data_IF_294830053228
#
_entry.id   IF_294830053228
#
_cell.length_a   1.000
_cell.length_b   1.000
_cell.length_c   1.000
_cell.angle_alpha   90.00
_cell.angle_beta   90.00
_cell.angle_gamma   90.00
#
_symmetry.space_group_name_H-M   'P 1'
#
loop_
_entity.id
_entity.type
_entity.pdbx_description
1 polymer ?
#
# COMPACT_ATOMS: atom_id res chain seq x y z
N UNK A 1 42.54 -1.58 11.95
CA UNK A 1 41.15 -1.42 12.85
C UNK A 1 40.00 -1.19 12.29
N UNK A 2 39.73 -3.01 12.52
CA UNK A 2 38.21 -3.06 12.48
C UNK A 2 37.31 -2.89 13.59
N UNK A 3 36.34 -2.34 13.80
CA UNK A 3 34.85 -2.60 14.45
C UNK A 3 34.31 -1.39 14.97
N UNK A 4 32.97 -1.06 14.28
CA UNK A 4 31.73 -1.87 14.77
C UNK A 4 30.85 -1.87 13.93
N UNK A 5 30.54 -3.58 13.55
CA UNK A 5 29.03 -4.13 13.29
C UNK A 5 29.19 -4.85 14.40
N UNK A 6 28.15 -4.93 14.96
CA UNK A 6 27.37 -5.56 15.93
C UNK A 6 27.84 -6.90 15.80
N UNK A 7 28.46 -7.35 16.87
CA UNK A 7 29.30 -8.57 17.16
C UNK A 7 27.98 -9.64 16.81
N UNK A 8 26.63 -9.95 17.23
CA UNK A 8 25.65 -10.35 16.62
C UNK A 8 25.25 -10.77 14.90
N UNK A 9 25.41 -9.66 14.43
CA UNK A 9 25.72 -10.13 12.90
C UNK A 9 27.01 -10.52 12.44
N UNK A 10 27.76 -10.75 12.82
CA UNK A 10 28.56 -11.15 12.03
C UNK A 10 28.57 -12.78 12.54
N UNK A 11 28.24 -13.33 13.00
CA UNK A 11 27.53 -14.68 13.60
C UNK A 11 26.68 -15.19 12.93
N UNK A 12 25.43 -14.52 12.50
CA UNK A 12 24.46 -15.15 11.88
C UNK A 12 24.79 -15.66 10.28
N UNK A 13 24.92 -16.91 9.75
CA UNK A 13 24.77 -17.24 8.77
C UNK A 13 24.25 -17.03 7.89
N UNK A 14 22.90 -16.81 8.23
CA UNK A 14 21.96 -16.64 6.79
C UNK A 14 22.13 -15.20 6.97
N UNK A 15 21.80 -14.04 7.49
CA UNK A 15 22.31 -12.87 7.19
C UNK A 15 23.56 -13.25 6.38
N UNK A 16 24.90 -13.24 6.23
CA UNK A 16 25.88 -13.23 5.27
C UNK A 16 26.05 -14.23 4.55
N UNK A 17 24.83 -14.83 4.05
CA UNK A 17 25.31 -15.16 2.79
C UNK A 17 24.32 -14.78 1.53
N UNK A 18 22.98 -14.12 2.18
CA UNK A 18 21.94 -13.41 1.50
C UNK A 18 22.32 -11.99 1.23
N UNK A 19 22.37 -10.91 1.82
CA UNK A 19 22.85 -9.81 1.44
C UNK A 19 24.44 -9.19 1.61
N UNK A 20 24.90 -9.73 2.31
CA UNK A 20 26.68 -9.45 2.20
C UNK A 20 27.23 -9.43 0.90
N UNK A 21 27.19 -10.19 0.41
CA UNK A 21 27.51 -10.76 -0.84
C UNK A 21 26.98 -9.89 -2.25
N UNK A 22 25.62 -9.70 -2.17
CA UNK A 22 24.65 -8.82 -3.08
C UNK A 22 25.28 -7.62 -3.00
N UNK A 23 25.35 -6.94 -2.19
CA UNK A 23 25.87 -5.63 -1.44
C UNK A 23 27.41 -5.46 -1.78
N UNK A 24 28.23 -6.17 -1.50
CA UNK A 24 29.33 -5.91 -1.94
C UNK A 24 29.52 -6.33 -3.59
N UNK A 25 28.98 -7.07 -4.08
CA UNK A 25 29.04 -7.03 -5.60
C UNK A 25 28.73 -5.96 -6.40
N UNK A 26 27.86 -5.10 -5.32
CA UNK A 26 27.60 -3.46 -6.37
C UNK A 26 28.77 -2.67 -6.04
N UNK A 27 30.02 -3.02 -5.40
CA UNK A 27 30.51 -1.98 -5.04
C UNK A 27 30.37 -0.64 -3.68
N UNK A 28 29.04 -0.87 -3.72
CA UNK A 28 28.39 0.35 -2.40
C UNK A 28 28.49 0.30 -0.87
N UNK A 29 29.75 0.08 -0.83
CA UNK A 29 29.69 0.30 0.95
C UNK A 29 31.33 1.44 0.76
N UNK A 30 30.72 2.53 1.20
CA UNK A 30 31.38 3.77 1.51
C UNK A 30 31.47 3.97 3.09
N UNK A 31 32.21 4.10 4.14
CA UNK A 31 32.05 4.20 5.36
C UNK A 31 31.53 5.49 6.15
N UNK A 32 30.28 6.18 5.23
CA UNK A 32 29.91 6.98 6.06
C UNK A 32 28.40 7.24 6.19
N UNK A 33 27.96 8.09 7.19
CA UNK A 33 26.81 7.59 7.74
C UNK A 33 25.41 8.56 7.18
N UNK A 34 26.00 9.37 5.96
CA UNK A 34 25.30 9.61 4.68
C UNK A 34 25.28 9.01 3.66
N UNK A 35 25.70 7.77 3.46
CA UNK A 35 26.16 6.77 2.39
C UNK A 35 24.60 6.47 2.60
N UNK A 36 23.47 7.01 1.50
CA UNK A 36 22.35 6.28 1.21
C UNK A 36 22.23 5.84 0.20
N UNK A 37 23.59 5.13 -1.05
CA UNK A 37 23.76 4.20 -2.13
C UNK A 37 23.05 3.16 -1.75
N UNK A 38 22.75 2.04 -0.32
CA UNK A 38 22.35 0.85 -0.61
C UNK A 38 20.46 0.99 -0.35
N UNK A 39 19.76 2.23 0.33
CA UNK A 39 18.43 2.48 -0.09
C UNK A 39 18.09 2.97 -1.04
N UNK A 40 18.65 4.04 -1.70
CA UNK A 40 18.60 4.45 -3.27
C UNK A 40 18.42 3.02 -4.64
N UNK A 41 19.77 1.83 -4.22
CA UNK A 41 19.75 0.44 -4.98
C UNK A 41 18.49 0.18 -4.71
N UNK A 42 18.16 -0.27 -3.43
CA UNK A 42 16.70 -0.92 -3.23
C UNK A 42 15.57 -0.31 -4.10
N UNK A 43 15.52 1.14 -3.73
CA UNK A 43 14.40 1.64 -4.28
C UNK A 43 14.38 1.49 -6.08
N UNK A 44 15.48 1.17 -6.49
CA UNK A 44 15.46 1.37 -7.88
C UNK A 44 15.37 -0.11 -8.57
N UNK A 45 15.83 -1.37 -7.86
CA UNK A 45 15.24 -2.73 -8.45
C UNK A 45 13.86 -2.67 -9.15
N UNK A 46 13.69 -3.72 -9.93
CA UNK A 46 12.30 -4.40 -10.25
C UNK A 46 11.79 -4.60 -9.56
N UNK A 47 10.13 -4.06 -9.78
CA UNK A 47 9.18 -4.94 -8.68
C UNK A 47 8.58 -5.90 -9.31
N UNK A 48 9.35 -7.18 -9.86
CA UNK A 48 8.88 -7.68 -10.29
C UNK A 48 9.28 -9.56 -9.41
N UNK A 49 10.33 -9.40 -8.36
CA UNK A 49 10.65 -10.41 -7.31
C UNK A 49 11.28 -9.72 -6.32
N UNK A 50 9.95 -9.03 -5.70
CA UNK A 50 10.69 -7.95 -4.42
C UNK A 50 11.10 -8.98 -3.46
N UNK A 51 12.09 -8.77 -2.65
CA UNK A 51 12.87 -9.72 -1.80
C UNK A 51 11.79 -9.80 -0.18
N UNK A 52 11.95 -10.92 0.18
CA UNK A 52 11.50 -11.02 1.50
C UNK A 52 12.41 -10.49 2.47
N UNK A 53 12.60 -9.74 3.36
CA UNK A 53 13.59 -8.78 4.26
C UNK A 53 13.21 -9.68 5.30
N UNK A 54 14.62 -9.52 6.08
CA UNK A 54 14.72 -10.29 7.32
C UNK A 54 14.59 -9.25 8.16
N UNK A 55 14.39 -9.94 9.32
CA UNK A 55 14.41 -8.70 10.96
C UNK A 55 15.66 -7.86 10.92
N UNK A 56 16.78 -8.18 10.75
CA UNK A 56 17.86 -7.44 10.43
C UNK A 56 17.78 -6.47 9.68
N UNK A 57 17.69 -6.39 8.47
CA UNK A 57 17.52 -5.71 7.61
C UNK A 57 16.26 -4.72 7.38
N UNK A 58 15.16 -4.81 7.92
CA UNK A 58 14.38 -4.16 8.61
C UNK A 58 14.42 -3.03 9.66
N UNK A 59 14.85 -3.42 10.66
CA UNK A 59 15.78 -2.38 11.66
C UNK A 59 16.60 -1.53 11.29
N UNK A 60 18.15 -2.05 9.67
CA UNK A 60 18.77 -1.31 9.56
C UNK A 60 18.16 -0.03 8.33
N UNK A 61 17.01 -0.55 7.60
CA UNK A 61 16.38 0.16 6.87
C UNK A 61 15.45 1.14 8.25
N UNK A 62 15.06 0.89 9.01
CA UNK A 62 14.70 1.61 10.34
C UNK A 62 15.33 2.92 10.70
N UNK A 63 17.02 2.57 11.09
CA UNK A 63 17.34 3.28 11.41
C UNK A 63 17.33 4.41 10.74
N UNK A 64 18.54 4.37 9.36
CA UNK A 64 19.28 4.77 8.37
C UNK A 64 17.63 5.83 7.98
N UNK A 65 16.68 5.43 8.07
CA UNK A 65 14.90 6.59 7.85
C UNK A 65 14.52 6.80 8.56
N UNK A 66 15.28 6.55 10.23
CA UNK A 66 14.87 7.71 11.21
C UNK A 66 15.99 8.33 11.70
N UNK A 67 17.37 8.07 10.75
CA UNK A 67 18.05 9.26 11.25
C UNK A 67 18.41 10.19 10.10
N UNK A 68 17.73 10.39 8.88
CA UNK A 68 17.41 11.28 7.74
C UNK A 68 17.28 12.26 8.02
N UNK A 69 17.49 13.33 7.42
CA UNK A 69 17.14 14.86 6.85
C UNK A 69 17.01 14.95 5.71
N UNK A 70 16.71 14.18 4.85
CA UNK A 70 16.76 14.18 3.78
C UNK A 70 15.27 14.81 3.44
N UNK A 71 15.25 15.65 2.26
CA UNK A 71 13.79 16.52 1.69
C UNK A 71 12.72 15.03 0.80
N UNK A 72 13.47 13.94 0.17
CA UNK A 72 12.69 13.27 -0.27
C UNK A 72 12.43 12.02 0.34
N UNK A 73 13.00 12.05 1.45
CA UNK A 73 12.90 10.69 2.60
C UNK A 73 11.40 9.93 2.06
N UNK A 74 10.62 10.88 2.04
CA UNK A 74 8.85 9.65 2.13
C UNK A 74 8.77 9.60 0.70
N UNK A 75 8.87 10.10 -0.30
CA UNK A 75 9.07 9.49 -1.34
C UNK A 75 9.80 8.29 -1.50
N UNK A 76 11.29 8.06 -1.66
CA UNK A 76 11.98 7.17 -1.04
C UNK A 76 11.97 6.40 -0.24
N UNK A 77 11.17 5.60 0.83
CA UNK A 77 10.78 5.18 1.88
C UNK A 77 9.65 4.26 1.14
N UNK A 78 9.01 5.32 0.17
CA UNK A 78 7.32 4.25 -0.65
C UNK A 78 7.90 3.72 -1.36
N UNK A 79 9.07 3.98 -2.76
CA UNK A 79 9.77 3.42 -3.38
C UNK A 79 10.30 2.06 -2.76
N UNK A 80 11.10 2.20 -1.41
CA UNK A 80 11.65 0.88 -0.88
C UNK A 80 10.26 -0.12 -0.53
N UNK A 81 9.56 0.38 -0.17
CA UNK A 81 8.18 -0.46 0.24
C UNK A 81 7.43 -1.13 -0.72
N UNK A 82 7.44 -0.31 -2.18
CA UNK A 82 7.15 -0.98 -3.42
C UNK A 82 7.67 -2.19 -3.89
N UNK A 83 9.21 -2.53 -3.04
CA UNK A 83 9.96 -3.17 -3.27
C UNK A 83 10.54 -4.37 -2.71
N UNK A 84 9.84 -4.32 -1.48
CA UNK A 84 10.05 -5.37 -0.02
C UNK A 84 8.39 -5.99 0.23
N UNK A 85 8.69 -6.90 0.21
CA UNK A 85 8.26 -7.98 1.13
C UNK A 85 8.02 -8.29 2.76
N UNK A 86 7.79 -8.17 3.29
CA UNK A 86 7.60 -8.88 4.90
C UNK A 86 6.63 -9.98 5.25
N UNK A 87 6.66 -10.27 6.34
CA UNK A 87 6.22 -11.10 7.25
C UNK A 87 4.65 -10.77 7.02
N UNK A 88 3.63 -11.09 7.05
CA UNK A 88 1.92 -10.98 7.00
C UNK A 88 1.19 -11.88 6.90
N UNK A 89 -0.32 -11.72 6.46
CA UNK A 89 -1.44 -12.69 6.55
C UNK A 89 -1.87 -12.11 5.51
N UNK A 90 -3.55 -13.14 4.97
CA UNK A 90 -4.73 -12.85 4.19
C UNK A 90 -5.36 -13.93 4.82
N UNK A 91 -7.02 -13.51 4.43
CA UNK A 91 -7.97 -14.23 4.91
C UNK A 91 -8.26 -15.06 3.89
N UNK A 92 -8.81 -16.15 3.22
CA UNK A 92 -8.85 -17.20 2.29
C UNK A 92 -10.05 -18.03 3.32
N UNK A 93 -11.46 -17.85 2.74
CA UNK A 93 -12.93 -18.49 3.20
C UNK A 93 -12.53 -17.89 4.83
N UNK A 94 -12.03 -16.53 5.47
CA UNK A 94 -12.25 -16.74 6.91
C UNK A 94 -11.22 -16.95 7.55
N UNK A 95 -10.60 -17.51 6.70
CA UNK A 95 -9.16 -18.33 7.72
C UNK A 95 -7.98 -17.30 7.57
N UNK A 96 -7.39 -16.88 8.68
CA UNK A 96 -6.17 -16.46 8.47
C UNK A 96 -4.99 -17.48 8.05
N UNK A 97 -4.56 -17.11 6.86
CA UNK A 97 -3.35 -17.76 6.33
C UNK A 97 -1.97 -16.92 6.27
N UNK A 98 -0.67 -17.85 6.55
CA UNK A 98 0.52 -16.25 6.90
C UNK A 98 1.04 -16.57 5.31
N UNK A 99 1.82 -15.33 4.83
CA UNK A 99 1.92 -15.71 3.48
C UNK A 99 3.23 -13.85 3.52
N UNK A 100 3.97 -14.11 2.97
CA UNK A 100 4.97 -12.75 2.44
C UNK A 100 3.75 -11.76 1.88
N UNK A 101 3.82 -10.47 2.01
CA UNK A 101 2.97 -9.24 1.91
C UNK A 101 3.89 -8.32 1.66
N UNK A 102 3.46 -7.45 0.47
CA UNK A 102 4.57 -6.74 -0.25
C UNK A 102 3.81 -5.20 0.80
N UNK A 103 5.49 -4.54 0.82
CA UNK A 103 4.58 -3.51 2.41
C UNK A 103 3.58 -2.11 1.34
N UNK A 104 4.07 -1.77 0.68
CA UNK A 104 3.07 -0.55 0.12
C UNK A 104 1.46 -1.23 -0.42
N UNK A 105 1.23 -2.50 -0.67
CA UNK A 105 -0.13 -2.98 -1.14
C UNK A 105 -0.84 -3.69 0.27
N UNK A 106 0.01 -3.72 1.53
CA UNK A 106 -0.82 -4.28 2.96
C UNK A 106 -1.33 -3.36 3.69
N UNK A 107 -2.18 -3.84 4.60
CA UNK A 107 -2.82 -2.55 5.31
C UNK A 107 -1.91 -2.94 6.84
N UNK A 108 -2.06 -1.90 7.45
CA UNK A 108 -1.25 -2.70 8.96
C UNK A 108 -2.52 -3.33 9.68
N UNK A 109 -1.98 -4.22 10.37
CA UNK A 109 -3.25 -4.77 11.05
C UNK A 109 -3.71 -3.91 12.22
N UNK A 110 -4.90 -4.57 13.11
CA UNK A 110 -5.40 -4.19 14.14
C UNK A 110 -4.14 -3.41 15.07
N UNK A 111 -3.66 -4.96 15.41
CA UNK A 111 -2.50 -4.65 16.21
C UNK A 111 -1.17 -3.40 16.33
N UNK A 112 -1.15 -3.15 15.12
CA UNK A 112 0.25 -2.66 14.54
C UNK A 112 -0.06 -1.03 14.13
N UNK A 113 -1.31 -0.71 13.38
CA UNK A 113 -2.10 0.72 13.36
C UNK A 113 -2.66 1.12 14.66
N UNK A 114 -3.33 0.43 15.65
CA UNK A 114 -3.13 0.47 17.31
C UNK A 114 -4.75 0.41 17.85
N UNK A 115 -5.70 -0.62 18.73
CA UNK A 115 -6.62 -1.31 19.04
C UNK A 115 -7.68 0.02 18.54
N UNK A 116 -8.82 -0.24 17.91
CA UNK A 116 -9.42 1.02 17.42
C UNK A 116 -9.34 1.52 15.78
N UNK A 117 -8.55 0.73 15.17
CA UNK A 117 -8.17 1.41 13.84
C UNK A 117 -9.79 0.90 12.74
N UNK A 118 -10.13 2.01 12.58
CA UNK A 118 -11.62 2.02 11.58
C UNK A 118 -11.06 0.75 10.50
N UNK A 119 -10.37 0.63 9.91
CA UNK A 119 -10.08 0.15 8.49
C UNK A 119 -10.05 -1.75 8.60
N UNK A 120 -9.30 -1.78 9.91
CA UNK A 120 -9.32 -2.99 10.62
C UNK A 120 -10.14 -3.63 11.07
N UNK A 121 -11.36 -3.19 11.40
CA UNK A 121 -12.58 -3.40 11.84
C UNK A 121 -13.65 -3.50 10.59
N UNK A 122 -13.17 -2.79 9.72
CA UNK A 122 -14.73 -2.57 8.46
C UNK A 122 -13.69 -3.88 7.82
N UNK A 123 -12.56 -3.87 7.75
CA UNK A 123 -12.48 -5.23 6.42
C UNK A 123 -12.15 -6.56 7.24
N UNK A 124 -12.26 -6.34 8.29
CA UNK A 124 -12.46 -7.46 9.37
C UNK A 124 -11.30 -8.61 8.60
N UNK A 125 -12.12 -9.86 8.28
CA UNK A 125 -11.91 -11.17 7.70
C UNK A 125 -12.28 -11.09 5.89
N UNK A 126 -12.27 -9.99 5.69
CA UNK A 126 -12.47 -10.02 3.92
C UNK A 126 -11.51 -10.62 3.27
N UNK A 127 -11.63 -11.28 2.68
CA UNK A 127 -10.77 -12.07 1.54
C UNK A 127 -9.84 -11.35 0.85
N UNK A 128 -8.41 -11.71 0.52
CA UNK A 128 -7.52 -10.68 -0.38
C UNK A 128 -7.26 -9.83 -0.13
N UNK A 129 -7.81 -9.01 0.87
CA UNK A 129 -6.43 -8.47 1.94
C UNK A 129 -5.47 -8.86 2.34
N UNK A 130 -4.25 -8.20 1.82
CA UNK A 130 -2.58 -8.23 2.48
C UNK A 130 -2.87 -6.87 3.71
N UNK A 131 -2.29 -8.20 4.83
CA UNK A 131 -2.07 -7.59 6.42
C UNK A 131 -0.58 -7.49 7.07
N UNK A 132 0.21 -6.73 7.58
CA UNK A 132 1.36 -7.10 8.02
C UNK A 132 1.34 -7.73 9.53
N UNK A 133 2.36 -8.44 9.39
CA UNK A 133 2.19 -9.47 10.83
C UNK A 133 1.82 -8.36 12.42
N UNK A 134 1.28 -9.61 13.23
CA UNK A 134 1.35 -7.86 14.60
C UNK A 134 2.91 -8.53 15.50
N UNK A 135 3.29 -9.54 14.52
CA UNK A 135 4.78 -10.12 15.66
C UNK A 135 5.72 -8.41 15.18
N UNK A 136 5.60 -7.38 14.38
CA UNK A 136 6.02 -6.58 13.95
C UNK A 136 5.92 -5.45 15.32
N UNK A 137 4.99 -5.58 15.99
CA UNK A 137 4.57 -4.58 17.44
C UNK A 137 5.78 -4.94 18.00
N UNK A 138 5.85 -6.25 18.75
CA UNK A 138 6.89 -6.72 19.90
C UNK A 138 8.41 -6.52 18.75
N UNK A 139 8.21 -6.58 18.18
CA UNK A 139 9.92 -6.90 17.29
C UNK A 139 10.75 -5.24 17.55
N UNK A 140 9.78 -4.67 17.13
CA UNK A 140 10.10 -3.06 16.63
C UNK A 140 10.46 -2.32 18.52
N UNK A 141 9.48 -2.44 19.28
CA UNK A 141 9.23 -2.50 20.38
C UNK A 141 10.33 -3.06 21.56
N UNK A 142 10.98 -3.87 21.33
CA UNK A 142 11.70 -4.68 21.96
C UNK A 142 13.60 -4.16 21.19
N UNK A 143 13.49 -3.42 19.39
CA UNK A 143 14.46 -3.23 19.16
C UNK A 143 14.54 -1.17 19.67
N UNK A 144 15.78 -0.62 20.30
CA UNK A 144 15.92 0.12 20.85
C UNK A 144 15.86 1.63 19.97
N UNK A 145 15.24 2.68 20.26
CA UNK A 145 15.20 3.94 19.06
C UNK A 145 14.89 3.35 18.30
N UNK A 146 14.34 4.77 17.50
CA UNK A 146 14.05 5.06 15.35
C UNK A 146 12.31 4.90 16.09
N UNK A 147 11.70 4.54 14.63
CA UNK A 147 10.26 4.88 14.10
C UNK A 147 9.62 3.71 15.37
N UNK A 148 8.58 3.51 15.61
CA UNK A 148 7.52 2.44 16.07
C UNK A 148 7.12 2.06 14.56
N UNK A 149 6.63 0.47 14.95
CA UNK A 149 6.36 -0.18 14.14
C UNK A 149 5.21 0.28 12.83
N UNK A 150 4.30 1.01 13.29
CA UNK A 150 3.35 2.31 13.05
C UNK A 150 3.94 3.32 12.16
N UNK A 151 4.84 3.82 12.68
CA UNK A 151 5.29 4.91 11.54
C UNK A 151 5.99 4.37 10.65
N UNK A 152 6.77 3.60 11.01
CA UNK A 152 7.98 2.52 9.99
C UNK A 152 7.01 2.09 8.80
N UNK A 153 6.34 1.81 8.89
CA UNK A 153 5.20 0.64 7.89
C UNK A 153 4.71 1.74 7.10
N UNK A 154 3.65 2.44 7.76
CA UNK A 154 3.15 4.06 7.04
C UNK A 154 3.94 4.76 5.98
N UNK A 155 5.49 4.99 6.52
CA UNK A 155 6.41 5.70 6.03
C UNK A 155 6.91 4.52 4.23
N UNK A 156 6.87 3.38 4.55
CA UNK A 156 6.90 2.27 3.35
C UNK A 156 5.54 2.32 2.66
N UNK A 157 4.35 2.91 2.96
CA UNK A 157 3.47 3.18 2.27
C UNK A 157 2.12 1.80 2.76
N UNK A 158 2.73 0.91 3.42
CA UNK A 158 1.58 0.11 4.17
C UNK A 158 0.10 1.00 4.78
N UNK A 159 -0.90 1.08 4.82
CA UNK A 159 -2.00 1.48 5.12
C UNK A 159 -3.37 1.49 5.53
N UNK A 160 -4.03 1.70 6.27
CA UNK A 160 -5.07 2.11 7.02
C UNK A 160 -6.30 2.24 6.82
N UNK A 161 -6.51 2.38 5.75
CA UNK A 161 -7.70 3.17 4.64
C UNK A 161 -7.39 1.88 3.19
N UNK A 162 -8.71 1.90 2.52
CA UNK A 162 -8.74 1.40 1.23
C UNK A 162 -8.45 1.97 -0.04
N UNK A 163 -7.45 1.46 -0.50
CA UNK A 163 -6.32 2.12 -1.29
C UNK A 163 -7.01 2.76 -2.70
N UNK A 164 -6.82 3.59 -3.27
CA UNK A 164 -7.82 4.06 -4.58
C UNK A 164 -6.59 3.57 -5.54
N UNK A 165 -6.59 3.50 -6.82
CA UNK A 165 -5.68 2.63 -7.63
C UNK A 165 -6.12 3.32 -8.88
N UNK A 166 -5.16 4.19 -9.98
CA UNK A 166 -5.53 4.37 -10.85
C UNK A 166 -6.35 3.30 -12.23
N UNK A 167 -7.56 3.07 -12.15
CA UNK A 167 -7.61 2.21 -13.21
C UNK A 167 -7.00 2.32 -14.64
N UNK A 168 -6.48 0.93 -15.05
CA UNK A 168 -6.27 1.04 -16.29
C UNK A 168 -6.71 1.16 -17.45
N UNK A 169 -5.96 2.49 -17.76
CA UNK A 169 -6.46 3.18 -19.66
C UNK A 169 -6.61 2.03 -20.61
N UNK A 170 -7.48 1.60 -21.26
CA UNK A 170 -7.52 0.61 -22.07
C UNK A 170 -7.53 1.22 -23.52
N UNK A 171 -7.87 2.66 -24.17
CA UNK A 171 -7.77 3.43 -25.30
C UNK A 171 -7.86 4.54 -25.36
N UNK A 172 -6.84 5.08 -26.66
CA UNK A 172 -6.41 6.04 -26.53
C UNK A 172 -6.36 7.03 -27.70
N UNK A 173 -7.35 8.19 -27.81
CA UNK A 173 -7.58 8.80 -28.59
C UNK A 173 -6.53 10.77 -28.88
N UNK A 174 -5.86 10.80 -29.73
CA UNK A 174 -4.57 11.64 -30.15
C UNK A 174 -3.92 11.79 -28.93
N UNK A 175 -3.22 10.81 -28.17
CA UNK A 175 -2.35 10.68 -27.02
C UNK A 175 -3.04 11.00 -25.92
N UNK A 176 -4.69 11.08 -25.90
CA UNK A 176 -4.97 11.31 -24.37
C UNK A 176 -5.66 10.11 -24.24
N UNK A 177 -5.57 9.65 -23.25
CA UNK A 177 -5.78 8.18 -22.57
C UNK A 177 -7.31 8.19 -21.73
N UNK A 178 -8.61 7.31 -22.06
CA UNK A 178 -9.64 6.67 -21.28
C UNK A 178 -10.16 5.63 -21.40
N UNK A 179 -10.65 5.14 -20.25
CA UNK A 179 -11.36 3.66 -19.93
C UNK A 179 -13.02 3.83 -20.18
N UNK A 180 -13.05 2.50 -20.42
CA UNK A 180 -14.58 2.13 -20.89
C UNK A 180 -15.27 2.20 -19.85
N UNK A 181 -16.73 2.96 -19.57
CA UNK A 181 -17.75 2.30 -18.78
C UNK A 181 -18.32 1.16 -18.64
N UNK A 182 -17.77 0.03 -17.94
CA UNK A 182 -18.39 -0.69 -18.12
C UNK A 182 -19.88 -1.52 -18.18
N UNK A 183 -20.49 -2.13 -18.57
CA UNK A 183 -21.58 -2.62 -18.32
C UNK A 183 -22.32 -3.67 -17.26
N UNK A 184 -21.75 -3.20 -16.16
CA UNK A 184 -22.00 -3.58 -15.01
C UNK A 184 -23.29 -2.86 -13.88
N UNK A 185 -23.18 -3.44 -13.15
CA UNK A 185 -24.86 -2.60 -12.47
C UNK A 185 -23.88 -0.97 -11.92
N UNK A 186 -22.26 -0.76 -11.60
CA UNK A 186 -21.86 0.37 -11.06
C UNK A 186 -21.56 0.97 -12.59
N UNK A 187 -21.47 0.32 -13.65
CA UNK A 187 -21.24 1.29 -14.79
C UNK A 187 -22.31 1.41 -15.50
N UNK A 188 -23.36 0.94 -15.27
CA UNK A 188 -24.88 1.74 -15.42
C UNK A 188 -24.93 2.88 -14.86
N UNK A 189 -25.01 2.98 -14.04
CA UNK A 189 -25.13 4.28 -12.51
C UNK A 189 -24.51 5.15 -13.12
N UNK A 190 -23.15 5.05 -13.54
CA UNK A 190 -22.16 5.85 -14.30
C UNK A 190 -22.93 6.28 -15.34
N UNK A 191 -23.07 5.99 -16.07
CA UNK A 191 -23.89 6.37 -17.56
C UNK A 191 -24.99 7.94 -17.09
N UNK A 192 -25.36 7.05 -16.31
CA UNK A 192 -26.79 7.47 -15.44
C UNK A 192 -26.64 8.66 -14.94
N UNK A 193 -25.82 8.89 -14.43
CA UNK A 193 -24.70 9.96 -13.76
C UNK A 193 -24.48 11.06 -14.81
N UNK A 194 -24.02 10.41 -15.87
CA UNK A 194 -23.40 11.38 -17.16
C UNK A 194 -25.08 11.68 -18.21
N UNK A 195 -26.12 11.60 -18.24
CA UNK A 195 -27.27 11.70 -18.85
C UNK A 195 -26.83 10.86 -20.16
N UNK A 196 -26.18 9.75 -20.09
CA UNK A 196 -26.55 8.34 -20.96
C UNK A 196 -25.44 9.00 -21.99
N UNK A 197 -25.17 10.04 -21.91
CA UNK A 197 -24.07 10.34 -23.14
C UNK A 197 -22.61 10.08 -23.13
N UNK A 198 -21.95 9.03 -21.59
CA UNK A 198 -20.56 9.16 -21.96
C UNK A 198 -20.46 7.94 -21.78
N UNK A 199 -18.95 7.35 -22.51
CA UNK A 199 -18.74 6.24 -23.11
C UNK A 199 -17.91 5.33 -22.33
N UNK A 200 -17.01 6.90 -21.46
CA UNK A 200 -15.50 6.29 -20.96
C UNK A 200 -14.96 7.49 -20.03
N UNK A 201 -14.26 7.48 -19.45
CA UNK A 201 -13.54 8.13 -18.22
C UNK A 201 -11.93 8.07 -18.21
N UNK A 202 -11.78 9.83 -17.90
CA UNK A 202 -10.40 10.05 -17.69
C UNK A 202 -10.10 10.24 -16.24
N UNK A 203 -9.00 10.40 -15.94
CA UNK A 203 -8.70 10.20 -14.27
C UNK A 203 -8.94 9.28 -13.63
N UNK A 204 -9.63 8.36 -13.71
CA UNK A 204 -10.30 7.26 -13.20
C UNK A 204 -9.62 6.78 -11.88
N UNK A 205 -10.20 6.65 -11.55
CA UNK A 205 -9.77 5.74 -10.08
C UNK A 205 -10.82 4.62 -9.40
N UNK A 206 -10.24 3.49 -9.26
CA UNK A 206 -10.97 2.43 -8.56
C UNK A 206 -10.23 2.07 -7.05
N UNK A 207 -11.51 1.63 -6.33
CA UNK A 207 -10.76 0.94 -5.28
C UNK A 207 -11.53 -0.57 -4.79
N UNK A 208 -10.69 -1.40 -5.55
CA UNK A 208 -10.80 -2.73 -5.59
C UNK A 208 -10.92 -3.37 -3.81
N UNK A 209 -9.87 -2.82 -2.86
CA UNK A 209 -10.50 -3.50 -1.57
C UNK A 209 -11.58 -2.79 -0.55
N UNK A 210 -12.34 -1.77 -1.11
CA UNK A 210 -13.25 -1.00 -0.67
C UNK A 210 -14.41 -1.88 -1.36
N UNK A 211 -14.17 -2.30 -2.43
CA UNK A 211 -15.45 -2.99 -3.32
C UNK A 211 -15.86 -4.37 -2.81
N UNK A 212 -15.00 -4.88 -2.71
CA UNK A 212 -14.55 -6.49 -1.96
C UNK A 212 -15.33 -6.53 -0.45
N UNK A 213 -14.82 -5.21 0.58
CA UNK A 213 -15.57 -5.20 1.30
C UNK A 213 -17.31 -4.93 1.61
N UNK A 214 -17.69 -4.08 0.60
CA UNK A 214 -18.79 -3.65 0.09
C UNK A 214 -19.11 -4.72 -0.36
N UNK A 215 -19.05 -5.87 -0.86
CA UNK A 215 -19.59 -6.93 -1.38
C UNK A 215 -19.45 -8.04 -0.43
N UNK A 216 -18.79 -8.24 0.81
CA UNK A 216 -19.31 -8.82 2.04
C UNK A 216 -19.88 -8.18 2.91
N UNK A 217 -20.40 -7.23 2.90
CA UNK A 217 -21.10 -6.61 3.94
C UNK A 217 -22.84 -7.57 4.03
N UNK A 218 -23.28 -7.25 2.89
CA UNK A 218 -24.55 -7.77 2.84
C UNK A 218 -25.19 -9.29 3.58
N UNK A 219 -23.97 -10.33 3.21
CA UNK A 219 -23.74 -11.58 3.87
C UNK A 219 -23.87 -11.99 5.56
N UNK A 220 -22.95 -10.47 5.92
CA UNK A 220 -23.25 -10.40 7.64
C UNK A 220 -24.72 -9.85 8.66
N UNK A 221 -24.22 -11.16 9.77
CA UNK A 221 -26.00 -10.89 10.48
C UNK A 221 -25.85 -9.39 11.03
N UNK A 222 -27.28 -9.09 11.03
CA UNK A 222 -27.03 -7.63 12.14
C UNK A 222 -26.54 -7.30 12.72
N UNK A 223 -25.66 -7.93 13.85
CA UNK A 223 -24.87 -7.59 15.03
C UNK A 223 -23.45 -7.24 14.40
N UNK A 224 -22.87 -7.97 13.17
CA UNK A 224 -21.46 -7.53 12.51
C UNK A 224 -21.92 -6.49 11.70
N UNK A 225 -23.10 -6.55 11.24
CA UNK A 225 -22.93 -5.54 10.00
C UNK A 225 -22.72 -3.84 10.18
N UNK A 226 -23.92 -3.93 10.75
CA UNK A 226 -23.83 -2.04 11.90
C UNK A 226 -22.17 -2.23 12.12
N UNK A 227 -22.07 -2.64 13.03
CA UNK A 227 -20.62 -2.17 12.94
C UNK A 227 -19.09 -2.05 12.18
N UNK A 228 -19.57 -2.77 11.53
CA UNK A 228 -18.48 -3.19 10.31
C UNK A 228 -19.08 -1.50 9.19
N UNK A 229 -19.49 -1.54 9.40
CA UNK A 229 -20.34 -0.33 8.18
C UNK A 229 -19.76 1.04 8.73
N UNK A 230 -19.94 1.29 9.94
CA UNK A 230 -19.80 2.31 11.58
C UNK A 230 -18.05 2.62 11.27
N UNK A 231 -17.57 1.47 11.05
CA UNK A 231 -16.10 1.25 10.97
C UNK A 231 -15.81 1.99 9.70
N UNK A 232 -16.30 1.53 8.10
CA UNK A 232 -15.60 1.72 6.95
C UNK A 232 -15.98 2.93 7.24
N UNK A 233 -17.33 4.28 7.04
CA UNK A 233 -17.88 5.51 7.62
C UNK A 233 -16.60 5.93 7.54
N UNK A 234 -16.13 5.81 8.78
CA UNK A 234 -14.82 6.08 9.84
C UNK A 234 -13.64 6.21 9.46
N UNK A 235 -13.35 5.32 8.93
CA UNK A 235 -11.84 5.03 7.68
C UNK A 235 -12.00 6.17 6.69
N UNK A 236 -12.87 5.61 5.74
CA UNK A 236 -13.28 6.43 4.65
C UNK A 236 -13.14 8.24 5.35
N UNK A 237 -14.01 8.59 6.13
CA UNK A 237 -14.15 9.82 6.62
C UNK A 237 -12.56 10.81 6.92
N UNK A 238 -12.06 9.58 8.17
CA UNK A 238 -10.33 10.17 8.44
C UNK A 238 -9.85 9.79 7.33
N UNK A 239 -9.57 9.23 6.43
CA UNK A 239 -8.71 8.87 5.31
C UNK A 239 -8.94 10.01 4.06
N UNK A 240 -10.50 10.91 4.07
CA UNK A 240 -10.93 11.59 3.17
C UNK A 240 -9.70 12.35 2.08
N UNK A 241 -9.57 13.70 2.99
CA UNK A 241 -8.20 14.66 2.69
C UNK A 241 -7.46 14.31 2.19
N UNK A 242 -6.91 13.06 2.98
CA UNK A 242 -5.45 12.25 2.69
C UNK A 242 -5.25 11.51 1.48
N UNK A 243 -6.39 10.46 1.01
CA UNK A 243 -6.54 9.61 -0.03
C UNK A 243 -7.68 10.08 -1.13
N UNK A 244 -8.80 10.90 -0.83
CA UNK A 244 -10.08 10.68 -1.75
C UNK A 244 -10.40 11.67 -2.33
N UNK A 245 -10.10 12.91 -1.33
CA UNK A 245 -10.82 14.06 -2.19
C UNK A 245 -9.99 14.53 -3.35
N UNK A 246 -8.84 14.06 -4.27
CA UNK A 246 -8.69 14.69 -5.02
C UNK A 246 -8.60 13.25 -6.42
N UNK A 247 -9.21 12.19 -6.08
CA UNK A 247 -9.59 11.57 -6.76
C UNK A 247 -11.24 10.57 -6.51
N UNK A 248 -11.81 11.28 -6.16
CA UNK A 248 -12.96 11.10 -6.02
C UNK A 248 -13.87 11.53 -7.17
N UNK A 249 -13.14 12.19 -8.36
CA UNK A 249 -14.16 12.59 -9.54
C UNK A 249 -13.09 11.88 -10.67
N UNK A 250 -14.03 11.59 -11.34
CA UNK A 250 -13.57 10.80 -12.86
C UNK A 250 -14.30 12.20 -14.16
N UNK A 251 -13.36 12.27 -14.90
CA UNK A 251 -13.96 13.26 -15.92
C UNK A 251 -14.92 11.92 -17.21
N UNK A 252 -16.10 12.69 -17.36
CA UNK A 252 -16.82 11.65 -17.82
C UNK A 252 -16.73 12.27 -20.03
N UNK A 253 -16.45 11.01 -20.63
CA UNK A 253 -16.12 11.49 -22.07
C UNK A 253 -16.97 10.66 -22.76
N UNK A 254 -17.39 11.21 -23.96
CA UNK A 254 -17.36 10.43 -25.06
C UNK A 254 -16.33 10.20 -26.57
N UNK A 255 -16.39 9.68 -26.88
CA UNK A 255 -15.54 9.71 -28.46
C UNK A 255 -16.85 10.42 -29.78
N UNK A 256 -15.97 11.20 -30.17
CA UNK A 256 -16.35 11.58 -31.76
C UNK A 256 -15.01 12.51 -31.90
N UNK A 257 -14.30 11.29 -32.64
CA UNK A 257 -12.91 11.93 -33.05
C UNK A 257 -11.71 12.21 -31.80
N UNK A 258 -12.08 12.71 -31.20
CA UNK A 258 -11.50 13.14 -29.75
C UNK A 258 -12.27 12.62 -28.73
N UNK A 259 -11.61 12.90 -27.48
CA UNK A 259 -12.66 12.62 -26.08
C UNK A 259 -13.47 14.02 -26.13
N UNK A 260 -14.82 14.23 -26.02
CA UNK A 260 -15.39 15.23 -25.82
C UNK A 260 -15.98 14.87 -24.24
N UNK A 261 -15.52 15.91 -23.47
CA UNK A 261 -16.05 16.30 -21.81
C UNK A 261 -17.64 16.41 -22.14
N UNK A 262 -17.97 15.21 -21.10
CA UNK A 262 -19.39 15.16 -20.46
C UNK A 262 -19.10 16.25 -19.42
N UNK A 263 -18.36 16.69 -18.60
CA UNK A 263 -17.99 16.90 -17.13
C UNK A 263 -17.48 16.20 -16.21
N UNK A 264 -17.46 16.59 -14.98
CA UNK A 264 -17.10 15.66 -13.72
C UNK A 264 -18.19 14.31 -13.50
N UNK A 265 -17.84 13.56 -12.62
CA UNK A 265 -18.74 12.66 -12.33
C UNK A 265 -18.18 11.87 -11.07
N UNK A 266 -18.94 11.81 -10.06
CA UNK A 266 -18.46 11.17 -8.81
C UNK A 266 -18.25 9.61 -8.77
N UNK A 267 -17.29 8.96 -8.17
CA UNK A 267 -16.53 7.81 -8.36
C UNK A 267 -17.29 6.75 -6.78
N UNK A 268 -17.21 7.38 -5.91
CA UNK A 268 -17.86 6.98 -4.95
C UNK A 268 -19.00 7.13 -4.34
N UNK A 269 -20.00 7.75 -5.05
CA UNK A 269 -21.61 8.34 -4.68
C UNK A 269 -22.44 7.44 -5.34
#
# INVERSE_FOLDING_TARGET
MFALLDAAFAQDPVAREAIFPWLQRLGIFTSSPDDWGPLRAVARRSTQEPPLLSDVSLLRIRELLSSSALDDLGQLAVEIGKRTLVDGYIYVEGIRRRQPVLVAEAYLSASIAGGGDPWSRAAGDTPGLQWIDQRYVSFFRNASGGLGARAFFALLGAETAPRPKARQVDESRHGEWASAIENTAGGRRQRELSGGRATHLRNDYECPDLERVLDTLPALPPGERRPRAQALFSALRTAWRRLYSDVAQADAVYSDYSWRSVGPILRFG
#
